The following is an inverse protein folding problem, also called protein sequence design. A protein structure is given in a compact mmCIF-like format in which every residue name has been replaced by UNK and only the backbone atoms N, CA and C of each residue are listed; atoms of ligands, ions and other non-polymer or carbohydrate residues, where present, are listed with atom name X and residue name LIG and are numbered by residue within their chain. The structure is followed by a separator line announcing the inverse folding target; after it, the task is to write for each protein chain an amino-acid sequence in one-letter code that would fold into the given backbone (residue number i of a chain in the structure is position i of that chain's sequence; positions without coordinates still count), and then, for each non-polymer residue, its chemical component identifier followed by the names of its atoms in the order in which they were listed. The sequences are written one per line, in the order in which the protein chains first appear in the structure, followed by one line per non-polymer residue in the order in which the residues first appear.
data_IF_798089617176
#
_entry.id   IF_798089617176
#
_cell.length_a   1.000
_cell.length_b   1.000
_cell.length_c   1.000
_cell.angle_alpha   90.00
_cell.angle_beta   90.00
_cell.angle_gamma   90.00
#
_symmetry.space_group_name_H-M   'P 1'
#
loop_
_entity.id
_entity.type
_entity.pdbx_description
1 polymer ?
#
# COMPACT_ATOMS: atom_id res chain seq x y z
N UNK A 1 -7.83 -5.96 12.28
CA UNK A 1 -8.35 -4.95 13.33
C UNK A 1 -8.07 -3.66 12.68
N UNK A 2 -9.68 -2.75 12.37
CA UNK A 2 -9.54 -1.68 11.58
C UNK A 2 -10.07 -0.32 12.52
N UNK A 3 -9.00 0.81 12.23
CA UNK A 3 -9.40 1.81 12.96
C UNK A 3 -10.45 2.46 12.36
N UNK A 4 -10.69 3.95 12.58
CA UNK A 4 -11.49 4.97 12.40
C UNK A 4 -11.61 5.18 11.57
N UNK A 5 -12.64 5.38 10.36
CA UNK A 5 -13.04 6.31 9.01
C UNK A 5 -12.16 5.27 8.19
N UNK A 6 -11.80 3.98 8.11
CA UNK A 6 -11.22 3.28 7.07
C UNK A 6 -12.05 2.92 5.66
N UNK A 7 -11.29 2.87 4.52
CA UNK A 7 -11.83 3.18 3.55
C UNK A 7 -11.03 1.81 2.65
N UNK A 8 -11.88 0.52 2.36
CA UNK A 8 -11.24 -0.03 1.68
C UNK A 8 -12.13 -0.46 0.64
N UNK A 9 -11.50 -0.61 -0.45
CA UNK A 9 -12.37 -0.82 -1.81
C UNK A 9 -12.68 -2.49 -1.81
N UNK A 10 -13.64 -2.65 -2.80
CA UNK A 10 -13.82 -4.13 -3.37
C UNK A 10 -11.99 -4.49 -3.84
N UNK A 11 -12.56 -6.28 -2.98
CA UNK A 11 -11.45 -7.07 -3.43
C UNK A 11 -10.27 -6.88 -2.82
N UNK A 12 -9.88 -5.64 -1.65
CA UNK A 12 -9.19 -5.82 -0.98
C UNK A 12 -8.76 -6.95 -0.40
N UNK A 13 -8.23 -7.89 -0.24
CA UNK A 13 -7.14 -8.99 0.35
C UNK A 13 -6.52 -8.76 1.65
N UNK A 14 -7.33 -8.64 2.95
CA UNK A 14 -6.84 -8.90 4.06
C UNK A 14 -6.39 -9.98 5.40
N UNK A 15 -5.12 -10.59 4.95
CA UNK A 15 -4.51 -11.84 5.90
C UNK A 15 -4.88 -11.51 7.07
N UNK A 16 -5.33 -13.26 8.20
CA UNK A 16 -5.24 -12.30 9.29
C UNK A 16 -4.25 -11.88 10.15
N UNK A 17 -4.96 -11.18 11.26
CA UNK A 17 -4.33 -10.05 12.20
C UNK A 17 -3.39 -8.88 11.89
N UNK A 18 -3.67 -8.31 10.80
CA UNK A 18 -3.39 -7.06 10.55
C UNK A 18 -4.33 -6.24 11.25
N UNK A 19 -3.23 -5.05 11.53
CA UNK A 19 -4.14 -3.81 12.54
C UNK A 19 -3.98 -2.77 11.33
N UNK A 20 -4.85 -2.25 11.59
CA UNK A 20 -4.66 -0.61 10.36
C UNK A 20 -5.55 0.30 11.25
N UNK A 21 -4.16 1.24 11.24
CA UNK A 21 -4.71 2.65 11.64
C UNK A 21 -6.22 3.42 11.58
N UNK A 22 -6.00 4.87 12.00
CA UNK A 22 -7.46 5.42 11.72
C UNK A 22 -6.85 5.95 9.63
N UNK A 23 -8.78 6.27 9.59
CA UNK A 23 -8.30 6.81 7.95
C UNK A 23 -7.42 6.67 6.73
N UNK A 24 -7.24 5.02 6.79
CA UNK A 24 -6.71 4.35 6.06
C UNK A 24 -7.69 4.14 5.08
N UNK A 25 -6.66 4.52 3.77
CA UNK A 25 -7.69 4.23 2.30
C UNK A 25 -6.68 3.03 1.28
N UNK A 26 -7.38 2.35 1.44
CA UNK A 26 -7.00 1.43 0.19
C UNK A 26 -7.87 1.15 -0.90
N UNK A 27 -6.68 1.47 -1.67
CA UNK A 27 -7.89 1.16 -3.03
C UNK A 27 -7.70 -0.42 -3.54
N UNK A 28 -9.19 -0.94 -4.67
CA UNK A 28 -9.00 -2.37 -5.02
C UNK A 28 -8.23 -3.40 -5.31
N UNK A 29 -8.15 -4.48 -5.09
CA UNK A 29 -7.73 -5.27 -5.33
C UNK A 29 -6.06 -5.49 -4.52
N UNK A 30 -5.95 -4.96 -3.58
CA UNK A 30 -5.17 -4.55 -2.54
C UNK A 30 -5.00 -5.94 -2.09
N UNK A 31 -4.21 -6.49 -1.62
CA UNK A 31 -3.01 -7.56 -0.34
C UNK A 31 -2.62 -7.11 0.62
N UNK A 32 -2.72 -7.99 1.77
CA UNK A 32 -1.74 -7.77 2.68
C UNK A 32 -1.39 -9.12 3.38
N UNK A 33 -0.36 -9.20 3.63
CA UNK A 33 0.34 -10.13 4.39
C UNK A 33 0.18 -10.02 5.61
N UNK A 34 -0.02 -11.28 6.27
CA UNK A 34 -0.24 -11.43 7.73
C UNK A 34 0.58 -10.44 8.57
N UNK A 35 -0.20 -10.04 10.06
CA UNK A 35 0.80 -9.73 10.67
C UNK A 35 1.46 -8.25 10.93
N UNK A 36 0.45 -7.31 9.65
CA UNK A 36 0.94 -6.40 9.37
C UNK A 36 0.59 -4.79 10.11
N UNK A 37 1.40 -3.84 10.65
CA UNK A 37 0.89 -2.97 11.36
C UNK A 37 0.29 -1.67 10.04
N UNK A 38 -0.13 -0.75 9.47
CA UNK A 38 -0.86 0.07 8.93
C UNK A 38 -0.71 1.30 9.07
N UNK A 39 -0.27 2.05 9.55
CA UNK A 39 -0.01 3.76 9.90
C UNK A 39 -2.01 4.31 9.48
N UNK A 40 -1.72 5.11 10.27
CA UNK A 40 -3.03 6.34 10.32
C UNK A 40 -2.26 7.13 9.11
N UNK A 41 -3.80 7.46 8.90
CA UNK A 41 -3.75 8.38 7.40
C UNK A 41 -2.76 7.45 5.80
N UNK A 42 -2.42 6.09 6.66
CA UNK A 42 -1.73 5.93 4.74
C UNK A 42 -2.83 5.52 3.99
N UNK A 43 -2.35 5.64 2.91
CA UNK A 43 -2.68 5.53 1.27
C UNK A 43 -2.00 4.38 0.48
N UNK A 44 -2.90 3.42 0.30
CA UNK A 44 -2.29 2.36 -0.58
C UNK A 44 -3.04 2.59 -2.19
N UNK A 45 -2.19 2.52 -2.92
CA UNK A 45 -2.86 2.44 -4.19
C UNK A 45 -3.52 0.77 -4.80
N UNK A 46 -4.30 1.14 -5.86
CA UNK A 46 -5.25 -0.07 -6.39
C UNK A 46 -3.82 -1.18 -6.89
N UNK A 47 -4.43 -2.48 -6.45
CA UNK A 47 -3.48 -3.34 -6.73
C UNK A 47 -2.16 -3.62 -6.21
N UNK A 48 -2.23 -2.71 -4.91
CA UNK A 48 -0.49 -2.93 -4.20
C UNK A 48 -0.60 -4.44 -3.76
N UNK A 49 0.58 -5.12 -3.78
CA UNK A 49 0.83 -5.67 -2.62
C UNK A 49 1.70 -5.39 -1.30
N UNK A 50 1.25 -5.60 -0.11
CA UNK A 50 1.78 -5.06 1.14
C UNK A 50 2.55 -5.98 1.78
N UNK A 51 3.90 -5.98 1.77
CA UNK A 51 4.81 -6.92 2.07
C UNK A 51 5.32 -6.66 4.04
N UNK A 52 5.11 -5.53 4.45
CA UNK A 52 5.87 -4.91 5.28
C UNK A 52 4.68 -4.13 5.80
N UNK A 53 5.33 -3.76 7.44
CA UNK A 53 4.66 -2.72 7.61
C UNK A 53 4.34 -1.24 7.01
N UNK A 54 3.27 -0.74 7.14
CA UNK A 54 3.17 1.16 6.22
C UNK A 54 3.26 2.26 7.92
N UNK A 55 4.02 3.34 7.45
CA UNK A 55 4.30 4.56 8.42
C UNK A 55 3.02 5.16 8.17
N UNK A 56 2.84 5.55 8.95
CA UNK A 56 1.63 6.89 9.07
C UNK A 56 1.71 7.94 7.67
N UNK A 57 0.53 8.11 7.62
CA UNK A 57 0.58 9.13 6.43
C UNK A 57 1.46 8.76 5.19
N UNK A 58 2.16 7.56 5.10
CA UNK A 58 2.55 6.78 3.97
C UNK A 58 1.74 6.87 2.64
N UNK A 59 2.14 7.40 1.54
CA UNK A 59 1.78 6.36 0.31
C UNK A 59 2.14 5.85 -0.29
N UNK A 60 2.14 4.28 -0.73
CA UNK A 60 2.64 3.30 -1.61
C UNK A 60 1.72 3.28 -2.52
N UNK A 61 2.59 2.12 -3.12
CA UNK A 61 1.90 1.20 -4.23
C UNK A 61 2.74 0.72 -5.46
N UNK A 62 2.62 -0.23 -5.89
CA UNK A 62 3.00 -1.76 -6.34
C UNK A 62 3.27 -2.87 -5.77
N UNK A 63 3.76 -3.60 -6.24
CA UNK A 63 4.09 -5.13 -5.57
C UNK A 63 5.26 -5.59 -5.54
N UNK A 64 5.95 -6.05 -4.89
CA UNK A 64 5.53 -5.38 -3.54
C UNK A 64 5.79 -3.85 -3.20
N UNK A 65 4.62 -3.39 -2.41
CA UNK A 65 4.49 -1.67 -2.30
C UNK A 65 5.43 -0.81 -1.65
N UNK A 66 5.78 -0.50 -2.22
CA UNK A 66 7.02 1.26 -1.65
C UNK A 66 6.45 2.30 -1.73
N UNK A 67 6.91 2.99 -0.89
CA UNK A 67 6.82 4.90 -1.16
C UNK A 67 6.46 4.78 -2.23
N UNK A 68 5.54 6.05 -2.70
CA UNK A 68 5.55 5.64 -4.13
C UNK A 68 6.52 7.27 -4.69
N UNK A 69 7.11 7.52 -3.94
CA UNK A 69 8.38 8.52 -4.62
C UNK A 69 9.18 7.69 -5.14
N UNK A 70 9.98 6.75 -4.34
CA UNK A 70 10.51 5.37 -4.54
C UNK A 70 9.91 4.24 -6.31
N UNK A 71 8.42 4.48 -6.01
CA UNK A 71 8.09 3.67 -7.17
C UNK A 71 8.31 4.43 -8.36
N UNK A 72 8.16 5.77 -8.58
CA UNK A 72 7.89 6.83 -9.16
C UNK A 72 9.54 6.82 -10.40
N UNK A 73 10.37 6.82 -8.96
CA UNK A 73 11.75 6.34 -9.57
C UNK A 73 12.11 5.42 -10.19
N UNK A 74 11.74 4.53 -9.90
CA UNK A 74 12.16 3.02 -10.29
C UNK A 74 11.21 3.09 -11.44
N UNK A 75 10.26 3.73 -11.83
CA UNK A 75 9.61 3.25 -13.34
C UNK A 75 10.43 4.48 -14.28
N UNK A 76 10.45 5.63 -13.61
CA UNK A 76 11.56 6.75 -14.38
C UNK A 76 13.39 5.79 -14.82
N UNK A 77 13.56 5.42 -14.38
CA UNK A 77 14.39 4.09 -14.29
C UNK A 77 14.14 3.35 -15.54
N UNK A 78 13.84 2.68 -15.40
CA UNK A 78 13.55 1.74 -16.33
C UNK A 78 12.93 2.16 -17.66
N UNK A 79 12.27 3.12 -17.94
CA UNK A 79 12.09 4.03 -19.21
C UNK A 79 12.77 4.86 -19.59
N UNK A 80 14.08 5.19 -18.71
CA UNK A 80 15.11 5.42 -19.13
C UNK A 80 16.23 4.11 -19.91
N UNK A 81 15.97 3.24 -19.39
CA UNK A 81 16.75 2.31 -19.79
C UNK A 81 16.50 1.74 -21.23
N UNK A 82 14.98 1.70 -21.01
CA UNK A 82 14.98 1.13 -21.90
C UNK A 82 14.63 1.79 -23.89
N UNK A 83 15.02 3.14 -23.71
CA UNK A 83 15.25 4.00 -24.48
C UNK A 83 16.60 4.09 -25.07
N UNK A 84 16.95 3.65 -26.66
CA UNK A 84 17.59 3.99 -27.06
C UNK A 84 18.08 5.05 -28.09
#
# INVERSE_FOLDING_TARGET
KLGRGCVLVSQTGIAGSCTFGDYVVCGGQTGFADHLNVGSGAQIAAQSGIMRDIEPGAVVMGTPAVPIKDFMRQVAFLQKAGKK
#
